data_IF_514942419555
#
_entry.id   IF_514942419555
#
_cell.length_a   1.000
_cell.length_b   1.000
_cell.length_c   1.000
_cell.angle_alpha   90.00
_cell.angle_beta   90.00
_cell.angle_gamma   90.00
#
_symmetry.space_group_name_H-M   'P 1'
#
loop_
_entity.id
_entity.type
_entity.pdbx_description
1 polymer ?
#
# COMPACT_ATOMS: atom_id res chain seq x y z
N UNK A 1 1.47 -17.66 17.47
CA UNK A 1 2.22 -16.88 18.58
C UNK A 1 1.56 -15.89 18.83
N UNK A 2 1.22 -15.46 20.31
CA UNK A 2 0.22 -14.27 20.84
C UNK A 2 1.23 -13.54 21.65
N UNK A 3 1.48 -12.44 21.76
CA UNK A 3 2.67 -11.77 22.73
C UNK A 3 1.35 -11.17 23.85
N UNK A 4 -0.24 -10.98 23.54
CA UNK A 4 -0.87 -10.48 23.89
C UNK A 4 -1.73 -12.04 24.83
N UNK A 5 -1.48 -13.39 24.66
CA UNK A 5 -1.70 -14.04 25.51
C UNK A 5 -3.38 -14.40 25.19
N UNK A 6 -3.91 -14.01 24.00
CA UNK A 6 -4.68 -14.27 23.14
C UNK A 6 -5.01 -15.17 22.27
N UNK A 7 -5.73 -16.55 21.80
CA UNK A 7 -5.67 -17.41 20.87
C UNK A 7 -5.67 -16.74 19.55
N UNK A 8 -4.39 -16.63 18.75
CA UNK A 8 -4.87 -15.84 17.59
C UNK A 8 -5.92 -16.35 17.00
N UNK A 9 -6.67 -15.74 16.31
CA UNK A 9 -7.92 -15.95 15.08
C UNK A 9 -7.38 -16.03 14.12
N UNK A 10 -7.94 -17.16 12.97
CA UNK A 10 -6.95 -17.61 11.59
C UNK A 10 -7.10 -16.46 11.17
N UNK A 11 -5.73 -16.12 10.41
CA UNK A 11 -5.64 -14.59 9.20
C UNK A 11 -6.22 -14.84 8.51
N UNK A 12 -6.87 -15.80 7.66
CA UNK A 12 -7.61 -15.84 6.73
C UNK A 12 -9.23 -14.68 7.13
N UNK A 13 -9.73 -15.29 8.14
CA UNK A 13 -10.76 -14.15 8.43
C UNK A 13 -10.64 -12.53 8.47
N UNK A 14 -9.47 -12.96 9.32
CA UNK A 14 -8.92 -10.68 9.60
C UNK A 14 -9.12 -10.31 7.88
N UNK A 15 -8.14 -11.17 7.29
CA UNK A 15 -7.78 -10.82 5.91
C UNK A 15 -8.89 -10.55 5.25
N UNK A 16 -10.21 -11.12 5.09
CA UNK A 16 -11.51 -11.00 4.86
C UNK A 16 -12.13 -9.77 5.39
N UNK A 17 -12.03 -9.38 6.91
CA UNK A 17 -13.08 -8.61 7.18
C UNK A 17 -12.06 -7.26 6.75
N UNK A 18 -10.64 -7.07 7.10
CA UNK A 18 -9.59 -6.20 6.25
C UNK A 18 -10.29 -5.53 4.95
N UNK A 19 -10.33 -6.58 3.66
CA UNK A 19 -11.06 -6.42 2.75
C UNK A 19 -12.36 -6.16 2.15
N UNK A 20 -13.30 -6.36 3.53
CA UNK A 20 -14.64 -6.01 3.28
C UNK A 20 -14.91 -4.39 3.77
N UNK A 21 -13.99 -4.32 4.51
CA UNK A 21 -13.57 -2.70 5.19
C UNK A 21 -13.07 -1.79 3.98
N UNK A 22 -12.58 -1.99 2.96
CA UNK A 22 -11.65 -1.70 2.09
C UNK A 22 -10.54 -0.88 2.56
N UNK A 23 -9.70 -2.05 3.55
CA UNK A 23 -8.50 -1.92 3.97
C UNK A 23 -7.14 -2.54 3.04
N UNK A 24 -6.15 -1.95 2.75
CA UNK A 24 -5.14 -2.29 1.77
C UNK A 24 -4.32 -3.06 2.96
N UNK A 25 -4.06 -4.37 3.32
CA UNK A 25 -3.16 -5.07 3.80
C UNK A 25 -1.66 -4.82 3.36
N UNK A 26 -0.65 -4.73 4.16
CA UNK A 26 0.57 -4.89 3.89
C UNK A 26 1.48 -5.60 4.82
N UNK A 27 2.80 -6.35 4.45
CA UNK A 27 3.44 -7.21 5.25
C UNK A 27 4.82 -6.96 6.06
N UNK A 28 4.91 -5.61 5.81
CA UNK A 28 6.06 -4.89 6.77
C UNK A 28 5.86 -3.54 6.66
N UNK A 29 6.24 -2.82 7.77
CA UNK A 29 6.53 -1.52 8.05
C UNK A 29 6.78 -0.87 6.95
N UNK A 30 7.96 -1.10 6.24
CA UNK A 30 8.13 -0.57 5.50
C UNK A 30 7.28 -0.13 4.13
N UNK A 31 6.97 -1.56 3.82
CA UNK A 31 5.30 -1.01 2.53
C UNK A 31 4.29 -0.27 3.19
N UNK A 32 4.20 -0.14 4.35
CA UNK A 32 3.26 0.54 5.04
C UNK A 32 3.31 2.10 5.02
N UNK A 33 4.82 2.60 4.49
CA UNK A 33 5.31 3.83 4.38
C UNK A 33 5.11 3.68 2.69
N UNK A 34 5.77 3.18 2.34
CA UNK A 34 5.84 3.11 0.93
C UNK A 34 4.69 3.30 0.03
N UNK A 35 3.73 2.06 0.42
CA UNK A 35 2.43 2.24 -0.41
C UNK A 35 1.83 3.47 -0.46
N UNK A 36 1.81 3.69 1.64
CA UNK A 36 1.22 5.36 1.58
C UNK A 36 1.66 6.63 1.15
N UNK A 37 2.70 6.28 0.73
CA UNK A 37 3.31 7.67 0.38
C UNK A 37 3.07 7.74 -1.30
N UNK A 38 2.91 6.61 -2.15
CA UNK A 38 2.65 6.63 -3.28
C UNK A 38 0.71 6.98 -3.22
N UNK A 39 0.21 6.47 -2.38
CA UNK A 39 -1.52 6.72 -2.21
C UNK A 39 -1.72 8.26 -1.84
N UNK A 40 -0.95 8.97 -1.43
CA UNK A 40 -0.74 9.82 -0.45
C UNK A 40 -0.45 11.12 -1.66
N UNK A 41 0.48 11.05 -2.30
CA UNK A 41 0.97 12.04 -3.18
C UNK A 41 0.54 11.54 -4.43
N UNK A 42 0.30 10.90 -5.31
CA UNK A 42 0.32 10.18 -6.34
C UNK A 42 -1.80 10.85 -7.05
N UNK A 43 -1.77 11.49 -8.62
CA UNK A 43 -3.33 11.18 -9.04
C UNK A 43 -3.72 9.39 -8.49
N UNK A 44 -5.17 9.60 -8.69
CA UNK A 44 -5.69 8.29 -8.55
C UNK A 44 -5.55 7.42 -9.63
N UNK A 45 -5.50 6.09 -9.75
CA UNK A 45 -5.08 5.27 -10.61
C UNK A 45 -6.01 4.98 -11.76
N UNK A 46 -6.15 5.33 -13.11
CA UNK A 46 -7.11 5.31 -14.02
C UNK A 46 -7.87 3.87 -14.68
N UNK A 47 -6.63 3.15 -14.36
CA UNK A 47 -6.81 1.72 -15.12
C UNK A 47 -5.52 0.91 -14.84
N UNK A 48 -5.40 -0.16 -15.20
CA UNK A 48 -4.74 -1.19 -15.45
C UNK A 48 -2.77 -1.35 -16.25
N UNK A 49 -3.00 0.15 -17.08
CA UNK A 49 -2.16 -0.37 -18.21
C UNK A 49 -0.98 0.57 -17.91
N UNK A 50 0.10 -0.35 -17.49
CA UNK A 50 1.17 0.89 -17.07
C UNK A 50 2.38 0.74 -18.14
N UNK A 51 2.76 2.26 -18.36
CA UNK A 51 3.84 2.61 -19.09
C UNK A 51 5.24 2.55 -18.18
N UNK A 52 6.29 1.97 -19.17
CA UNK A 52 7.74 1.70 -17.99
C UNK A 52 8.95 2.56 -18.92
N UNK A 53 9.67 3.37 -18.41
CA UNK A 53 10.52 4.25 -19.38
C UNK A 53 11.98 3.30 -18.63
N UNK A 54 13.12 2.95 -18.92
CA UNK A 54 14.24 2.67 -18.29
C UNK A 54 15.57 2.87 -19.32
N UNK A 55 16.61 3.11 -18.73
CA UNK A 55 17.97 2.57 -18.59
C UNK A 55 18.40 1.09 -19.07
N UNK A 56 17.80 0.14 -18.46
CA UNK A 56 18.15 -1.16 -18.29
C UNK A 56 16.87 -2.03 -18.13
N UNK A 57 17.22 -2.98 -19.03
CA UNK A 57 16.23 -4.10 -19.44
C UNK A 57 16.07 -5.44 -18.05
N UNK A 58 16.59 -5.20 -17.20
CA UNK A 58 17.33 -6.35 -15.72
C UNK A 58 15.92 -5.34 -14.75
N UNK A 59 16.11 -4.45 -14.61
CA UNK A 59 14.75 -3.36 -13.88
C UNK A 59 13.69 -3.53 -14.48
N UNK A 60 13.31 -3.57 -15.92
CA UNK A 60 12.16 -3.05 -16.59
C UNK A 60 11.40 -4.63 -16.41
N UNK A 61 12.28 -5.56 -16.45
CA UNK A 61 12.02 -7.14 -16.87
C UNK A 61 11.26 -7.75 -15.15
N UNK A 62 11.63 -7.03 -14.08
CA UNK A 62 11.34 -6.93 -12.61
C UNK A 62 10.03 -5.78 -12.64
N UNK A 63 10.17 -4.96 -12.97
CA UNK A 63 8.94 -4.15 -12.87
C UNK A 63 7.71 -4.76 -13.51
N UNK A 64 7.69 -5.52 -14.91
CA UNK A 64 6.59 -5.93 -15.79
C UNK A 64 6.53 -7.25 -15.02
N UNK A 65 6.87 -8.09 -15.27
CA UNK A 65 6.74 -9.36 -13.98
C UNK A 65 6.04 -9.17 -12.92
N UNK A 66 6.07 -8.23 -12.07
CA UNK A 66 5.76 -7.95 -10.97
C UNK A 66 4.45 -7.29 -10.93
N UNK A 67 3.99 -6.88 -12.18
CA UNK A 67 3.08 -5.91 -12.22
C UNK A 67 1.96 -7.36 -12.78
N UNK A 68 2.45 -7.82 -13.98
CA UNK A 68 2.03 -8.92 -14.21
C UNK A 68 0.88 -10.10 -13.33
N UNK A 69 1.91 -10.05 -12.05
CA UNK A 69 1.66 -11.09 -11.17
C UNK A 69 0.28 -10.99 -10.13
N UNK A 70 0.23 -9.38 -10.50
CA UNK A 70 -0.97 -8.71 -9.36
C UNK A 70 -1.74 -8.26 -10.69
N UNK A 71 -2.13 -8.36 -11.58
CA UNK A 71 -3.02 -8.27 -12.91
C UNK A 71 -2.75 -6.92 -13.29
N UNK A 72 -1.82 -6.47 -13.93
CA UNK A 72 -1.53 -5.29 -14.28
C UNK A 72 -1.10 -5.36 -15.37
N UNK A 73 -1.56 -4.45 -16.48
CA UNK A 73 -0.84 -5.08 -18.09
C UNK A 73 0.49 -3.99 -18.34
N UNK A 74 1.16 -4.55 -18.94
CA UNK A 74 2.47 -3.66 -19.86
C UNK A 74 2.17 -3.45 -21.19
N UNK A 75 1.01 -2.69 -22.09
CA UNK A 75 0.95 -3.32 -23.30
C UNK A 75 1.78 -2.43 -24.08
N UNK A 76 2.09 -3.38 -25.28
CA UNK A 76 2.57 -3.03 -26.21
C UNK A 76 2.23 -1.42 -26.60
N UNK A 77 2.78 -0.22 -26.89
CA UNK A 77 2.55 0.80 -27.51
C UNK A 77 1.79 0.83 -29.02
N UNK A 78 1.43 1.75 -29.45
CA UNK A 78 0.55 1.82 -30.92
C UNK A 78 1.78 2.06 -31.44
N UNK A 79 1.40 1.62 -33.20
CA UNK A 79 2.67 2.27 -34.10
C UNK A 79 3.00 3.51 -34.07
N UNK A 80 1.91 4.36 -34.21
CA UNK A 80 2.13 5.59 -34.27
C UNK A 80 2.65 6.38 -32.88
N UNK A 81 2.49 6.14 -31.61
CA UNK A 81 3.49 6.43 -30.51
C UNK A 81 4.73 5.59 -30.94
N UNK A 82 4.93 4.57 -30.88
CA UNK A 82 6.23 3.94 -31.04
C UNK A 82 7.29 5.09 -32.31
N UNK A 83 6.03 5.16 -33.45
CA UNK A 83 6.68 5.96 -34.36
C UNK A 83 7.43 7.48 -34.11
N UNK A 84 6.49 8.25 -33.37
CA UNK A 84 6.65 9.51 -32.33
C UNK A 84 8.29 9.02 -31.54
N UNK A 85 8.40 8.48 -30.66
CA UNK A 85 9.22 8.15 -29.60
C UNK A 85 10.71 7.73 -30.57
N UNK A 86 10.65 6.57 -31.55
CA UNK A 86 11.69 6.63 -32.97
C UNK A 86 13.05 7.80 -32.64
N UNK A 87 12.18 8.97 -33.47
CA UNK A 87 13.06 9.49 -33.66
C UNK A 87 14.44 10.44 -32.40
N UNK A 88 13.86 10.30 -31.40
CA UNK A 88 14.15 10.93 -29.92
C UNK A 88 15.08 9.85 -29.50
N UNK A 89 15.03 8.33 -29.85
CA UNK A 89 15.63 7.38 -28.81
C UNK A 89 16.76 6.89 -29.93
N UNK A 90 18.18 6.39 -29.63
CA UNK A 90 19.22 5.78 -30.12
C UNK A 90 18.41 4.65 -31.38
N UNK A 91 18.93 3.89 -32.30
CA UNK A 91 18.72 3.06 -33.00
C UNK A 91 18.71 1.91 -32.51
N UNK A 92 19.33 1.25 -31.46
CA UNK A 92 19.85 0.13 -30.24
C UNK A 92 18.34 0.08 -29.37
N UNK A 93 17.76 1.11 -29.29
CA UNK A 93 16.48 1.16 -27.63
C UNK A 93 15.54 0.82 -28.67
N UNK A 94 14.10 0.29 -27.07
CA UNK A 94 13.43 -0.53 -27.62
C UNK A 94 12.25 1.25 -27.82
N UNK A 95 11.35 0.88 -28.46
CA UNK A 95 10.56 1.74 -28.29
C UNK A 95 9.11 1.38 -27.97
N UNK A 96 8.54 -0.22 -28.16
CA UNK A 96 7.73 -0.91 -27.49
C UNK A 96 7.80 -0.72 -25.59
N UNK A 97 6.63 -1.07 -25.33
CA UNK A 97 6.82 -0.72 -23.71
C UNK A 97 6.86 -2.22 -23.11
N UNK A 98 8.31 -2.17 -22.45
CA UNK A 98 9.38 -0.93 -21.44
C UNK A 98 9.78 -0.29 -22.70
N UNK A 99 9.86 0.95 -22.89
CA UNK A 99 11.17 1.93 -23.40
C UNK A 99 12.52 1.83 -22.54
N UNK A 100 13.03 1.35 -23.73
CA UNK A 100 14.57 0.68 -22.82
C UNK A 100 15.87 1.10 -23.69
N UNK A 101 16.18 2.79 -23.57
CA UNK A 101 16.95 3.44 -23.84
C UNK A 101 18.49 2.56 -23.85
N UNK A 102 18.46 1.97 -23.30
CA UNK A 102 19.55 0.81 -23.21
C UNK A 102 20.78 2.44 -22.27
N UNK A 103 22.19 2.05 -22.34
CA UNK A 103 23.12 3.43 -20.90
C UNK A 103 22.98 4.78 -22.26
N UNK A 104 21.84 4.86 -22.67
CA UNK A 104 21.85 6.36 -23.06
C UNK A 104 21.58 6.78 -22.25
N UNK A 105 22.34 7.92 -21.69
CA UNK A 105 22.66 8.86 -20.62
C UNK A 105 21.45 10.00 -20.28
N UNK A 106 20.90 10.33 -21.65
CA UNK A 106 20.22 11.39 -21.61
C UNK A 106 18.83 11.54 -20.77
N UNK A 107 19.44 11.93 -19.88
CA UNK A 107 18.14 12.15 -18.47
C UNK A 107 16.49 13.23 -18.96
N UNK A 108 16.90 14.37 -19.75
CA UNK A 108 15.77 14.84 -20.52
C UNK A 108 15.19 13.88 -21.09
N UNK A 109 15.47 13.24 -21.90
CA UNK A 109 15.11 11.93 -22.70
C UNK A 109 14.50 11.09 -22.05
N UNK A 110 14.81 10.42 -21.08
CA UNK A 110 14.35 8.99 -20.19
C UNK A 110 13.40 10.32 -19.49
N UNK A 111 13.48 11.01 -18.39
CA UNK A 111 12.97 11.53 -17.41
C UNK A 111 11.86 12.62 -17.69
N UNK A 112 11.63 12.97 -18.96
CA UNK A 112 10.94 14.43 -19.31
C UNK A 112 10.40 13.45 -20.76
N UNK A 113 10.96 14.27 -21.46
CA UNK A 113 10.11 13.69 -22.87
C UNK A 113 9.87 12.49 -23.72
N UNK A 114 10.30 11.64 -22.94
CA UNK A 114 9.39 9.98 -23.02
C UNK A 114 8.04 9.76 -22.73
N UNK A 115 8.46 10.21 -21.14
CA UNK A 115 7.44 9.87 -19.98
C UNK A 115 6.15 10.96 -20.61
N UNK A 116 6.67 12.40 -21.17
CA UNK A 116 5.55 13.34 -21.58
C UNK A 116 4.50 12.87 -22.96
N UNK A 117 5.52 11.80 -24.00
CA UNK A 117 4.50 11.77 -25.05
C UNK A 117 4.22 10.33 -24.30
N UNK A 118 4.01 9.82 -23.83
CA UNK A 118 3.48 7.94 -23.44
C UNK A 118 2.28 8.53 -22.74
N UNK A 119 2.18 9.89 -21.61
CA UNK A 119 1.15 9.98 -20.96
C UNK A 119 0.24 11.05 -21.54
N UNK A 120 0.58 11.87 -22.39
CA UNK A 120 0.04 12.34 -23.98
C UNK A 120 -0.93 11.77 -24.68
N UNK A 121 -0.42 10.48 -24.57
CA UNK A 121 -0.94 9.49 -26.01
C UNK A 121 -2.17 8.69 -25.19
N UNK A 122 -2.39 8.52 -23.83
CA UNK A 122 -3.26 8.13 -23.18
C UNK A 122 -3.65 6.30 -23.01
N UNK A 123 -2.54 6.14 -23.76
CA UNK A 123 -2.14 4.18 -23.79
C UNK A 123 -2.11 3.89 -22.53
N UNK A 124 -1.57 4.65 -21.27
CA UNK A 124 -1.47 4.14 -20.09
C UNK A 124 -2.24 4.78 -19.04
N UNK A 125 -2.55 4.32 -18.05
CA UNK A 125 -2.97 4.98 -16.83
C UNK A 125 -2.06 5.07 -15.97
N UNK A 126 -0.67 4.41 -15.66
CA UNK A 126 0.05 4.90 -14.48
C UNK A 126 1.12 4.75 -15.06
N UNK A 127 2.54 5.36 -14.43
CA UNK A 127 3.81 5.10 -15.14
C UNK A 127 4.84 5.12 -14.52
N UNK A 128 5.66 3.77 -14.47
CA UNK A 128 7.35 3.91 -13.67
C UNK A 128 8.27 4.32 -14.59
N UNK A 129 9.07 4.72 -13.84
CA UNK A 129 10.74 5.43 -14.66
C UNK A 129 11.62 4.77 -13.81
N UNK A 130 12.71 4.04 -14.14
CA UNK A 130 13.70 3.60 -13.60
C UNK A 130 15.06 3.49 -14.59
N UNK A 131 16.12 4.62 -13.49
CA UNK A 131 17.47 4.49 -14.03
C UNK A 131 17.72 6.03 -14.22
N UNK A 132 16.73 6.80 -13.62
CA UNK A 132 17.04 8.41 -13.41
C UNK A 132 17.78 8.96 -12.42
N UNK A 133 19.41 9.07 -12.87
CA UNK A 133 20.41 8.82 -12.19
C UNK A 133 21.64 9.97 -12.69
N UNK A 134 22.05 10.51 -11.46
CA UNK A 134 23.55 11.60 -11.83
C UNK A 134 25.56 10.73 -12.18
N UNK A 135 25.02 10.38 -13.89
CA UNK A 135 26.14 9.95 -14.00
C UNK A 135 27.43 10.43 -14.00
N UNK A 136 27.83 10.81 -13.13
CA UNK A 136 29.34 11.38 -13.03
C UNK A 136 30.02 10.49 -12.70
N UNK A 137 30.90 9.85 -14.40
CA UNK A 137 31.75 9.07 -13.93
C UNK A 137 33.10 9.83 -13.17
N UNK A 138 33.44 9.31 -11.78
CA UNK A 138 34.88 9.88 -11.03
C UNK A 138 35.33 9.05 -11.08
N UNK A 139 36.32 9.50 -12.74
CA UNK A 139 37.98 8.86 -12.07
C UNK A 139 38.54 9.48 -10.86
N UNK A 140 38.50 9.00 -9.79
CA UNK A 140 39.73 9.30 -8.69
C UNK A 140 40.75 8.73 -9.56
N UNK A 141 41.25 9.85 -10.36
CA UNK A 141 42.73 9.82 -10.94
C UNK A 141 43.30 10.83 -10.45
N UNK A 142 44.40 10.38 -9.61
CA UNK A 142 45.30 11.06 -9.20
C UNK A 142 46.00 11.63 -10.90
N UNK A 143 45.78 12.30 -11.40
CA UNK A 143 46.42 12.95 -12.25
C UNK A 143 46.03 14.45 -12.64
N UNK A 144 47.21 15.26 -12.75
CA UNK A 144 46.93 16.93 -12.45
C UNK A 144 46.83 16.82 -14.40
N UNK A 145 45.63 16.94 -14.83
CA UNK A 145 45.89 17.27 -16.52
C UNK A 145 44.32 17.62 -16.32
N UNK A 146 44.22 18.95 -16.43
CA UNK A 146 42.82 19.82 -16.81
C UNK A 146 42.34 19.72 -18.41
N UNK A 147 41.61 19.53 -19.20
CA UNK A 147 41.03 18.98 -20.29
C UNK A 147 40.70 17.15 -20.75
N UNK A 148 39.84 16.89 -19.70
CA UNK A 148 39.11 15.78 -20.04
C UNK A 148 38.01 15.46 -18.89
N UNK A 149 37.22 16.58 -19.13
CA UNK A 149 36.03 16.37 -18.38
C UNK A 149 35.06 15.68 -19.42
N UNK A 150 34.80 14.53 -19.57
CA UNK A 150 33.55 13.87 -20.42
C UNK A 150 32.47 14.41 -19.62
N UNK A 151 32.00 15.45 -19.72
CA UNK A 151 30.76 15.87 -19.29
C UNK A 151 29.32 15.17 -20.06
N UNK A 152 29.30 13.84 -19.83
CA UNK A 152 27.98 13.61 -20.23
C UNK A 152 26.50 14.02 -19.18
N UNK A 153 26.85 14.75 -18.86
CA UNK A 153 25.77 15.56 -18.53
C UNK A 153 25.95 17.16 -18.82
N UNK A 154 25.21 17.44 -19.70
CA UNK A 154 24.77 19.30 -19.57
C UNK A 154 24.67 19.58 -18.52
N UNK A 155 25.16 20.69 -17.79
CA UNK A 155 24.43 21.44 -16.69
C UNK A 155 23.41 21.67 -16.49
N UNK A 156 22.40 20.72 -16.07
CA UNK A 156 21.09 20.89 -16.20
C UNK A 156 20.11 21.20 -15.21
N UNK A 157 19.51 22.33 -16.44
CA UNK A 157 18.76 23.20 -15.98
C UNK A 157 17.70 23.25 -15.13
N UNK A 158 16.99 23.86 -14.23
CA UNK A 158 16.17 23.85 -12.94
C UNK A 158 15.32 23.70 -13.84
N UNK A 159 15.41 24.08 -15.07
CA UNK A 159 13.95 23.92 -16.22
C UNK A 159 13.56 22.07 -16.02
N UNK A 160 14.43 21.47 -16.33
CA UNK A 160 14.29 20.13 -16.85
C UNK A 160 13.98 19.21 -15.42
N UNK A 161 13.99 19.75 -14.00
CA UNK A 161 13.07 19.12 -13.06
C UNK A 161 12.56 19.47 -13.05
N UNK A 162 11.82 20.63 -13.29
CA UNK A 162 10.18 21.36 -13.27
C UNK A 162 9.75 20.76 -13.53
N UNK A 163 10.20 19.77 -15.12
CA UNK A 163 9.81 18.84 -16.39
C UNK A 163 9.09 17.58 -15.98
N UNK A 164 10.34 16.89 -15.25
CA UNK A 164 10.25 15.94 -14.93
C UNK A 164 9.21 15.40 -13.73
N UNK A 165 9.16 16.20 -12.79
CA UNK A 165 8.45 16.06 -11.41
C UNK A 165 7.00 16.75 -11.53
N UNK A 166 6.52 17.73 -12.29
CA UNK A 166 5.72 18.09 -12.82
C UNK A 166 4.72 16.91 -13.67
N UNK A 167 5.39 16.30 -14.36
CA UNK A 167 4.35 15.46 -14.99
C UNK A 167 3.19 14.49 -14.47
N UNK A 168 3.04 14.21 -13.66
CA UNK A 168 2.16 13.12 -12.46
C UNK A 168 0.84 14.29 -12.96
N UNK A 169 1.06 15.59 -12.22
CA UNK A 169 -0.23 16.15 -11.99
C UNK A 169 -0.27 17.28 -13.19
N UNK A 170 0.20 17.46 -13.99
CA UNK A 170 0.52 18.28 -15.23
C UNK A 170 -0.92 16.93 -16.02
N UNK A 171 -0.62 15.54 -16.18
CA UNK A 171 -1.55 14.29 -17.09
C UNK A 171 -2.20 13.73 -16.11
N UNK A 172 -2.38 14.09 -14.88
CA UNK A 172 -3.24 13.82 -13.69
C UNK A 172 -2.95 12.52 -14.04
N UNK A 173 -2.05 11.54 -14.42
CA UNK A 173 -1.48 10.04 -14.30
C UNK A 173 -0.15 9.78 -13.37
N UNK A 174 -0.37 8.97 -12.27
CA UNK A 174 0.46 8.94 -11.40
C UNK A 174 1.86 7.85 -11.99
N UNK A 175 2.81 8.51 -11.51
CA UNK A 175 4.73 8.60 -11.37
C UNK A 175 5.05 8.08 -10.46
N UNK A 176 5.94 7.04 -11.03
CA UNK A 176 6.53 6.10 -9.46
C UNK A 176 7.71 5.73 -10.20
N UNK A 177 8.90 6.19 -9.28
CA UNK A 177 10.36 6.06 -9.55
C UNK A 177 10.99 4.89 -9.09
N UNK A 178 11.48 4.25 -9.90
CA UNK A 178 12.67 3.18 -9.45
C UNK A 178 14.28 3.65 -9.32
N UNK A 179 14.80 3.76 -8.50
CA UNK A 179 15.91 4.09 -8.41
C UNK A 179 17.57 2.57 -7.33
N UNK A 180 18.25 2.71 -7.86
CA UNK A 180 18.85 1.82 -7.09
C UNK A 180 19.94 3.00 -5.79
N UNK A 181 19.72 4.23 -6.19
CA UNK A 181 20.82 5.66 -5.73
C UNK A 181 19.65 6.10 -4.40
N UNK A 182 20.20 6.41 -3.45
CA UNK A 182 19.48 6.83 -2.29
C UNK A 182 19.33 8.97 -2.61
N UNK A 183 19.13 9.59 -1.43
CA UNK A 183 18.76 10.85 -1.73
C UNK A 183 20.32 11.58 -2.00
N UNK A 184 21.15 11.03 -2.14
CA UNK A 184 22.26 11.43 -2.67
C UNK A 184 22.55 11.63 -4.21
N UNK A 185 21.80 11.02 -4.77
CA UNK A 185 21.79 11.39 -6.10
C UNK A 185 20.61 12.74 -6.17
N UNK A 186 20.88 13.60 -7.01
CA UNK A 186 20.37 14.99 -7.00
C UNK A 186 18.63 14.61 -8.11
N UNK A 187 18.66 13.96 -8.55
CA UNK A 187 17.27 13.39 -9.14
C UNK A 187 16.42 12.50 -8.32
N UNK A 188 17.19 11.36 -7.61
CA UNK A 188 16.11 11.09 -6.44
C UNK A 188 15.59 11.95 -5.41
N UNK A 189 16.75 12.82 -4.92
CA UNK A 189 16.39 14.03 -4.39
C UNK A 189 15.00 14.97 -4.58
N UNK A 190 15.20 15.41 -6.17
CA UNK A 190 14.23 16.17 -6.81
C UNK A 190 13.32 15.73 -7.06
N UNK A 191 13.05 14.69 -7.41
CA UNK A 191 11.57 13.79 -7.28
C UNK A 191 11.12 13.72 -6.01
N UNK A 192 11.68 13.49 -4.90
CA UNK A 192 10.93 13.41 -3.28
C UNK A 192 10.64 14.29 -2.82
N UNK A 193 11.29 15.30 -3.17
CA UNK A 193 11.13 17.17 -2.67
C UNK A 193 9.77 17.11 -3.72
N UNK A 194 9.76 16.75 -4.69
CA UNK A 194 8.39 17.05 -5.87
C UNK A 194 7.26 16.01 -5.16
N UNK A 195 7.72 15.65 -4.23
CA UNK A 195 6.65 14.77 -3.95
C UNK A 195 5.94 13.43 -4.94
N UNK A 196 7.13 13.08 -5.60
CA UNK A 196 6.96 12.21 -6.66
C UNK A 196 7.97 10.43 -5.91
N UNK A 197 7.25 9.08 -5.63
CA UNK A 197 7.75 8.19 -4.91
C UNK A 197 9.13 7.83 -5.61
N UNK A 198 9.90 7.69 -4.61
CA UNK A 198 11.20 7.27 -5.00
C UNK A 198 11.27 6.31 -4.39
N UNK A 199 11.95 5.12 -5.12
CA UNK A 199 11.87 3.04 -4.46
C UNK A 199 13.14 2.58 -4.72
N UNK A 200 13.91 2.28 -3.76
CA UNK A 200 15.01 1.33 -4.02
C UNK A 200 15.35 0.21 -4.29
N UNK A 201 14.04 -0.13 -5.29
CA UNK A 201 14.21 -1.34 -6.16
C UNK A 201 12.90 -1.44 -7.27
N UNK A 202 13.16 -2.11 -8.23
CA UNK A 202 11.37 -1.89 -9.28
C UNK A 202 10.60 -3.22 -8.48
N UNK A 203 10.76 -4.06 -8.55
CA UNK A 203 9.73 -4.67 -7.86
C UNK A 203 8.79 -3.80 -6.67
N UNK A 204 9.38 -2.94 -5.73
CA UNK A 204 8.78 -2.07 -4.63
C UNK A 204 8.14 -1.19 -5.25
N UNK A 205 8.49 -0.08 -6.43
CA UNK A 205 7.91 0.68 -7.42
C UNK A 205 6.10 0.12 -7.65
N UNK A 206 7.01 -1.58 -8.32
CA UNK A 206 5.81 -2.34 -9.09
C UNK A 206 4.10 -2.35 -8.07
N UNK A 207 5.02 -2.70 -6.57
CA UNK A 207 3.98 -3.01 -5.95
C UNK A 207 3.29 -2.08 -4.94
N UNK A 208 4.02 -0.91 -4.70
CA UNK A 208 3.16 0.75 -4.91
C UNK A 208 2.03 1.16 -5.96
N UNK A 209 2.96 0.82 -6.97
CA UNK A 209 1.59 0.66 -8.14
C UNK A 209 0.40 -0.01 -8.11
N UNK A 210 0.69 -0.97 -7.47
CA UNK A 210 -0.53 -2.37 -7.41
C UNK A 210 -1.53 -1.61 -6.33
N UNK A 211 -0.85 -1.38 -5.13
CA UNK A 211 -1.81 -0.21 -4.56
C UNK A 211 -2.82 0.75 -4.77
N UNK A 212 -2.01 1.80 -5.72
CA UNK A 212 -3.19 2.60 -6.47
C UNK A 212 -4.65 1.92 -7.00
N UNK A 213 -3.86 0.39 -8.02
CA UNK A 213 -5.02 0.00 -8.44
C UNK A 213 -6.04 -0.78 -7.33
N UNK A 214 -5.51 -1.39 -6.14
CA UNK A 214 -6.39 -1.91 -5.06
C UNK A 214 -7.23 -0.72 -4.61
N UNK A 215 -6.76 0.45 -4.15
CA UNK A 215 -7.25 1.42 -3.81
C UNK A 215 -8.45 2.23 -4.58
N UNK A 216 -7.73 2.00 -6.20
CA UNK A 216 -9.47 2.09 -7.00
C UNK A 216 -10.55 1.44 -7.03
N UNK A 217 -10.09 0.00 -6.78
CA UNK A 217 -10.99 -1.29 -6.86
C UNK A 217 -11.89 -1.07 -5.34
N UNK A 218 -11.10 -0.81 -3.78
CA UNK A 218 -11.91 -0.10 -3.17
C UNK A 218 -13.26 0.71 -3.73
N UNK A 219 -12.60 2.26 -4.00
CA UNK A 219 -13.35 2.89 -4.33
C UNK A 219 -14.54 2.85 -5.19
N UNK A 220 -14.46 2.23 -5.96
CA UNK A 220 -15.34 2.31 -7.09
C UNK A 220 -16.21 0.70 -6.79
N UNK A 221 -16.40 -0.05 -5.39
CA UNK A 221 -17.02 -1.44 -5.14
C UNK A 221 -18.75 -0.26 -5.54
N UNK A 222 -19.50 -1.42 -5.62
CA UNK A 222 -20.77 -1.18 -5.10
C UNK A 222 -20.74 -1.79 -3.86
N UNK A 223 -21.23 -0.61 -2.99
CA UNK A 223 -21.90 -1.08 -1.23
C UNK A 223 -23.09 -2.07 -1.73
N UNK A 224 -23.27 -2.94 -2.00
CA UNK A 224 -24.43 -4.02 -2.59
C UNK A 224 -25.22 -3.73 -1.51
N UNK A 225 -25.36 -3.53 0.17
CA UNK A 225 -26.73 -3.22 0.97
C UNK A 225 -25.46 -2.58 2.32
N UNK A 226 -26.14 -0.99 3.12
CA UNK A 226 -25.90 -1.49 4.49
C UNK A 226 -25.81 -2.72 5.13
N UNK A 227 -24.98 -2.97 6.16
CA UNK A 227 -25.24 -4.33 7.36
C UNK A 227 -26.89 -3.70 7.59
N UNK A 228 -27.81 -4.96 7.57
CA UNK A 228 -28.69 -4.45 8.72
C UNK A 228 -28.39 -4.64 10.19
N UNK A 229 -28.72 -3.40 10.54
CA UNK A 229 -28.82 -3.50 11.94
C UNK A 229 -29.53 -4.19 12.89
N UNK A 230 -29.58 -4.66 14.28
CA UNK A 230 -30.43 -5.57 14.85
C UNK A 230 -31.35 -4.43 15.23
N UNK A 231 -32.76 -4.47 15.38
CA UNK A 231 -33.28 -4.14 16.47
C UNK A 231 -33.12 -3.71 17.69
N UNK A 232 -33.05 -2.82 18.23
CA UNK A 232 -32.50 -2.90 20.05
C UNK A 232 -33.71 -4.54 20.37
N UNK A 233 -32.91 -5.20 21.41
CA UNK A 233 -33.12 -5.88 22.33
C UNK A 233 -33.60 -5.55 23.43
N UNK A 234 -34.91 -6.43 24.10
CA UNK A 234 -35.52 -5.44 25.34
C UNK A 234 -34.52 -5.57 26.69
N UNK A 235 -34.40 -7.27 26.51
CA UNK A 235 -33.52 -7.84 27.27
C UNK A 235 -32.07 -6.97 27.65
N UNK A 236 -31.32 -6.85 26.32
CA UNK A 236 -29.95 -5.62 26.14
C UNK A 236 -30.37 -4.57 26.43
N UNK A 237 -31.67 -3.74 26.88
CA UNK A 237 -31.71 -2.65 26.89
C UNK A 237 -32.03 -2.57 28.57
N UNK A 238 -33.08 -3.72 29.10
CA UNK A 238 -32.97 -3.68 30.40
C UNK A 238 -31.61 -4.09 31.25
N UNK A 239 -30.82 -4.87 30.87
CA UNK A 239 -29.08 -5.31 31.44
C UNK A 239 -28.26 -3.75 31.79
N UNK A 240 -28.47 -2.82 30.64
CA UNK A 240 -27.58 -1.44 30.14
C UNK A 240 -28.53 -0.85 31.23
N UNK A 241 -29.86 -0.58 31.37
CA UNK A 241 -30.39 0.21 32.63
C UNK A 241 -30.18 -0.15 33.62
N UNK A 242 -30.49 -1.65 33.98
CA UNK A 242 -29.78 -1.92 35.36
C UNK A 242 -28.54 -1.61 36.15
N UNK A 243 -27.30 -1.50 35.16
CA UNK A 243 -25.82 -1.26 35.18
C UNK A 243 -26.03 0.19 35.09
N UNK A 244 -26.54 1.16 34.27
CA UNK A 244 -26.69 2.39 34.83
C UNK A 244 -27.52 2.73 36.43
N UNK A 245 -28.60 2.39 36.59
CA UNK A 245 -29.16 2.13 38.10
C UNK A 245 -28.33 2.12 39.17
N UNK A 246 -27.39 1.14 38.65
CA UNK A 246 -26.46 0.80 40.12
C UNK A 246 -25.11 1.81 39.61
N UNK A 247 -24.83 2.70 39.12
CA UNK A 247 -24.06 3.62 39.04
C UNK A 247 -22.70 2.90 38.40
N UNK A 248 -22.97 1.81 37.50
CA UNK A 248 -21.93 0.86 37.08
C UNK A 248 -20.83 1.56 36.18
N UNK A 249 -19.92 1.80 35.40
CA UNK A 249 -18.94 2.28 34.31
C UNK A 249 -18.58 1.62 33.57
N UNK A 250 -19.00 0.89 33.71
CA UNK A 250 -18.83 -0.72 32.35
C UNK A 250 -20.09 -1.83 33.05
N UNK A 251 -19.93 -2.57 31.50
CA UNK A 251 -20.56 -3.82 32.41
C UNK A 251 -19.40 -4.86 32.47
N UNK A 252 -20.27 -6.24 33.75
CA UNK A 252 -19.26 -7.30 34.00
C UNK A 252 -19.22 -8.22 33.08
N UNK A 253 -18.70 -8.97 32.73
CA UNK A 253 -18.63 -10.17 32.09
C UNK A 253 -19.51 -10.68 31.76
N UNK A 254 -20.78 -11.15 32.66
CA UNK A 254 -21.48 -11.67 32.41
C UNK A 254 -22.60 -11.19 31.85
N UNK A 255 -22.81 -9.66 32.40
CA UNK A 255 -23.88 -8.47 31.66
C UNK A 255 -23.29 -8.69 30.39
N UNK A 256 -22.07 -8.74 29.93
CA UNK A 256 -21.67 -8.01 28.28
C UNK A 256 -21.93 -9.08 27.54
N UNK A 257 -21.62 -10.55 27.84
CA UNK A 257 -22.31 -12.15 26.92
C UNK A 257 -23.10 -12.10 27.12
N UNK A 258 -24.40 -11.90 27.80
CA UNK A 258 -25.90 -11.86 27.92
C UNK A 258 -26.12 -10.93 27.13
N UNK A 259 -25.20 -9.86 26.51
CA UNK A 259 -26.17 -8.70 25.81
C UNK A 259 -25.53 -9.62 24.33
N UNK A 260 -24.08 -10.22 24.08
CA UNK A 260 -24.27 -10.32 23.14
C UNK A 260 -24.69 -11.32 22.71
N UNK A 261 -25.08 -12.16 23.30
CA UNK A 261 -26.22 -13.54 23.09
C UNK A 261 -27.48 -13.04 22.37
N UNK A 262 -27.61 -12.49 22.95
CA UNK A 262 -29.41 -11.63 22.54
C UNK A 262 -29.46 -11.11 21.60
N UNK A 263 -28.37 -10.64 21.03
CA UNK A 263 -27.66 -10.54 19.41
C UNK A 263 -27.01 -11.55 18.52
N UNK A 264 -27.81 -12.43 19.24
CA UNK A 264 -27.02 -13.88 18.20
C UNK A 264 -25.74 -14.42 18.47
N UNK A 265 -24.75 -13.73 19.14
CA UNK A 265 -23.35 -13.63 19.04
C UNK A 265 -23.08 -15.14 20.04
N UNK A 266 -22.67 -16.04 19.13
CA UNK A 266 -22.23 -17.25 20.21
C UNK A 266 -20.93 -16.64 21.61
N UNK A 267 -21.78 -17.21 22.09
CA UNK A 267 -21.37 -17.00 24.12
C UNK A 267 -20.85 -18.07 24.28
N UNK A 268 -19.43 -18.24 25.51
CA UNK A 268 -19.52 -19.67 26.28
C UNK A 268 -20.56 -19.96 27.60
N UNK A 269 -20.67 -21.27 27.51
CA UNK A 269 -21.82 -21.59 28.16
C UNK A 269 -21.61 -20.95 29.96
N UNK A 270 -21.96 -20.45 30.42
CA UNK A 270 -21.68 -19.45 31.86
C UNK A 270 -22.96 -19.70 33.14
N UNK A 271 -22.62 -19.83 34.10
CA UNK A 271 -23.33 -19.11 35.11
C UNK A 271 -22.69 -18.14 36.41
N UNK A 272 -23.50 -17.10 36.84
CA UNK A 272 -22.93 -16.01 37.60
C UNK A 272 -23.62 -16.91 38.83
N UNK A 273 -22.34 -16.96 39.81
CA UNK A 273 -22.63 -17.99 41.11
C UNK A 273 -22.37 -16.95 42.43
N UNK A 274 -22.88 -17.03 43.33
CA UNK A 274 -22.35 -16.05 44.40
C UNK A 274 -21.85 -16.92 45.72
N UNK A 275 -22.38 -18.59 45.68
CA UNK A 275 -22.15 -19.02 46.93
C UNK A 275 -21.32 -20.40 46.26
N UNK A 276 -20.48 -21.20 47.13
CA UNK A 276 -19.81 -22.18 47.03
C UNK A 276 -20.70 -23.34 46.16
N UNK A 277 -21.68 -24.11 46.77
CA UNK A 277 -22.95 -24.87 46.88
C UNK A 277 -23.20 -25.02 45.27
N UNK A 278 -23.37 -23.23 44.72
CA UNK A 278 -24.08 -22.45 43.72
C UNK A 278 -22.99 -23.16 42.34
N UNK A 279 -22.06 -22.89 42.70
CA UNK A 279 -20.67 -22.81 42.17
C UNK A 279 -20.96 -24.42 41.57
N UNK A 280 -20.57 -25.39 42.26
CA UNK A 280 -20.63 -27.07 42.36
C UNK A 280 -21.85 -27.48 41.61
N UNK A 281 -22.95 -27.35 41.80
CA UNK A 281 -23.90 -27.20 40.84
C UNK A 281 -24.00 -27.04 39.67
N UNK A 282 -23.47 -25.41 39.17
CA UNK A 282 -23.14 -24.85 38.01
C UNK A 282 -22.39 -25.99 36.86
N UNK A 283 -20.96 -26.41 37.56
CA UNK A 283 -20.18 -26.90 37.20
C UNK A 283 -20.38 -28.29 36.13
N UNK A 284 -21.53 -29.00 37.36
CA UNK A 284 -21.57 -30.24 37.08
C UNK A 284 -22.75 -30.02 35.76
N UNK A 285 -23.37 -29.25 35.77
CA UNK A 285 -24.83 -28.55 34.49
C UNK A 285 -24.20 -28.67 33.42
N UNK A 286 -22.99 -27.81 33.38
CA UNK A 286 -21.85 -27.51 32.39
C UNK A 286 -20.95 -28.30 32.20
N UNK A 287 -20.89 -29.21 32.43
CA UNK A 287 -20.21 -30.24 32.50
C UNK A 287 -18.06 -29.78 32.26
N UNK A 288 -17.65 -30.19 32.74
CA UNK A 288 -16.11 -30.61 32.99
C UNK A 288 -15.55 -30.71 31.73
N UNK A 289 -14.33 -30.15 31.58
CA UNK A 289 -13.79 -29.25 32.81
C UNK A 289 -14.38 -27.70 32.29
N UNK A 290 -14.34 -26.85 33.45
CA UNK A 290 -15.15 -25.54 33.90
C UNK A 290 -13.72 -24.55 34.49
N UNK A 291 -13.74 -23.45 34.29
CA UNK A 291 -13.04 -22.39 34.98
C UNK A 291 -13.80 -21.46 35.72
N UNK A 292 -13.54 -21.39 37.54
CA UNK A 292 -14.00 -20.18 37.81
C UNK A 292 -13.54 -18.63 38.14
N UNK A 293 -14.17 -17.92 37.65
CA UNK A 293 -13.40 -16.59 37.39
C UNK A 293 -14.40 -15.49 38.32
N UNK A 294 -13.68 -14.26 39.19
CA UNK A 294 -14.61 -13.85 39.54
C UNK A 294 -15.18 -12.85 38.75
N UNK A 295 -16.13 -12.13 38.80
CA UNK A 295 -17.17 -11.16 37.87
C UNK A 295 -17.45 -10.01 38.50
N UNK A 296 -16.50 -8.54 38.35
CA UNK A 296 -17.14 -7.39 38.73
C UNK A 296 -17.14 -6.66 37.62
N UNK A 297 -17.72 -5.29 37.32
CA UNK A 297 -17.97 -4.46 36.70
C UNK A 297 -16.05 -3.72 36.95
N UNK A 298 -15.80 -3.30 38.52
CA UNK A 298 -14.43 -3.18 38.82
C UNK A 298 -12.93 -3.56 38.62
N UNK A 299 -13.19 -4.73 38.26
CA UNK A 299 -12.08 -5.47 37.77
C UNK A 299 -12.34 -5.43 36.64
N UNK A 300 -11.89 -4.56 35.80
CA UNK A 300 -11.63 -4.51 34.05
C UNK A 300 -10.63 -5.62 33.52
N UNK A 301 -9.56 -5.44 34.27
CA UNK A 301 -8.03 -6.19 33.95
C UNK A 301 -8.01 -7.08 35.22
N UNK A 302 -7.65 -8.01 34.23
CA UNK A 302 -7.37 -9.23 35.48
C UNK A 302 -5.97 -9.29 35.09
N UNK A 303 -5.23 -8.44 36.10
CA UNK A 303 -3.61 -8.89 36.34
C UNK A 303 -3.30 -10.09 36.54
N UNK A 304 -2.60 -10.64 36.38
CA UNK A 304 -2.09 -12.05 37.23
C UNK A 304 -1.77 -11.71 38.49
#
# INVERSE_FOLDING_TARGET
>A
MSHTGALAGPDFLCDGILKQAGIIRVTSIEDLFSHGWALATQPPLAGKRIGIVTNSGGPATAISHTLDLEGMEVPCFSEDLQNRIRPHVPLNASTVNPVDLTFYLDIELLAATVPEMIMKSNEVDGMIIHGVVNFSVGRKAQDDNEDSDILLGRPQDRSVIERMTSLPLRYNTPLLISSFFDRDDKYTAAYEDNNVPVFDSPEKAARAMVSLLRYREIRDRKITAPPVIPAPDSGARRIIMTALDKGQRALDEYEAKRILSLYGIPVTLERLVLKEEDAVHAAKNIGFPVALKACSWEIMHKTE
#
